data_IF_491426903117
#
_entry.id   IF_491426903117
#
_cell.length_a   1.000
_cell.length_b   1.000
_cell.length_c   1.000
_cell.angle_alpha   90.00
_cell.angle_beta   90.00
_cell.angle_gamma   90.00
#
_symmetry.space_group_name_H-M   'P 1'
#
loop_
_entity.id
_entity.type
_entity.pdbx_description
1 polymer ?
#
# COMPACT_ATOMS: atom_id res chain seq x y z
N UNK A 1 -21.79 -22.71 -10.41
CA UNK A 1 -20.85 -23.83 -11.56
C UNK A 1 -19.73 -22.57 -12.20
N UNK A 2 -18.95 -23.60 -12.40
CA UNK A 2 -17.43 -22.76 -12.24
C UNK A 2 -16.61 -23.44 -13.65
N UNK A 3 -16.71 -22.58 -15.01
CA UNK A 3 -16.34 -23.09 -15.81
C UNK A 3 -14.90 -22.61 -16.43
N UNK A 4 -13.80 -24.05 -16.17
CA UNK A 4 -12.38 -23.40 -16.39
C UNK A 4 -11.73 -25.01 -17.74
N UNK A 5 -10.80 -24.00 -18.53
CA UNK A 5 -10.55 -24.98 -19.42
C UNK A 5 -8.50 -25.33 -18.89
N UNK A 6 -8.62 -25.01 -17.85
CA UNK A 6 -7.28 -25.42 -16.77
C UNK A 6 -7.72 -26.54 -15.87
N UNK A 7 -6.70 -28.01 -16.25
CA UNK A 7 -6.34 -28.93 -15.87
C UNK A 7 -5.77 -29.23 -14.02
N UNK A 8 -6.50 -28.41 -13.30
CA UNK A 8 -6.12 -28.62 -11.62
C UNK A 8 -7.38 -29.35 -11.35
N UNK A 9 -7.16 -30.08 -9.77
CA UNK A 9 -7.87 -30.70 -8.87
C UNK A 9 -9.41 -29.63 -8.72
N UNK A 10 -10.50 -30.18 -8.18
CA UNK A 10 -11.38 -29.51 -8.52
C UNK A 10 -11.00 -28.75 -6.96
N UNK A 11 -10.39 -28.87 -5.74
CA UNK A 11 -10.45 -28.60 -4.84
C UNK A 11 -9.25 -27.14 -4.53
N UNK A 12 -8.43 -27.20 -5.73
CA UNK A 12 -7.45 -26.30 -5.88
C UNK A 12 -8.44 -25.04 -7.00
N UNK A 13 -9.05 -25.66 -8.16
CA UNK A 13 -9.62 -24.43 -8.85
C UNK A 13 -10.48 -23.87 -7.43
N UNK A 14 -11.39 -24.58 -6.73
CA UNK A 14 -12.10 -23.74 -5.57
C UNK A 14 -11.62 -22.59 -5.04
N UNK A 15 -10.38 -23.32 -4.10
CA UNK A 15 -9.68 -22.43 -3.89
C UNK A 15 -8.73 -21.03 -4.71
N UNK A 16 -8.47 -21.76 -6.09
CA UNK A 16 -8.35 -19.97 -6.52
C UNK A 16 -9.60 -19.15 -7.25
N UNK A 17 -10.68 -19.97 -7.18
CA UNK A 17 -11.60 -19.46 -8.01
C UNK A 17 -12.29 -18.31 -6.72
N UNK A 18 -12.49 -18.70 -5.33
CA UNK A 18 -12.72 -18.04 -3.97
C UNK A 18 -11.63 -17.01 -3.68
N UNK A 19 -10.98 -16.81 -4.14
CA UNK A 19 -9.35 -15.60 -4.30
C UNK A 19 -10.31 -14.81 -4.92
N UNK A 20 -11.16 -14.26 -6.05
CA UNK A 20 -11.95 -13.60 -6.74
C UNK A 20 -12.89 -12.65 -6.02
N UNK A 21 -13.36 -13.59 -4.75
CA UNK A 21 -14.30 -12.35 -3.78
C UNK A 21 -13.17 -11.41 -3.39
N UNK A 22 -11.83 -11.53 -3.38
CA UNK A 22 -11.17 -9.79 -2.72
C UNK A 22 -10.98 -8.86 -4.08
N UNK A 23 -11.25 -9.45 -5.07
CA UNK A 23 -11.17 -8.41 -6.07
C UNK A 23 -12.53 -7.46 -6.21
N UNK A 24 -13.52 -7.99 -5.23
CA UNK A 24 -14.60 -7.07 -5.14
C UNK A 24 -14.34 -5.96 -3.86
N UNK A 25 -13.62 -6.41 -3.52
CA UNK A 25 -13.06 -5.69 -1.92
C UNK A 25 -12.01 -4.96 -2.60
N UNK A 26 -11.21 -5.21 -3.25
CA UNK A 26 -9.89 -4.36 -3.69
C UNK A 26 -10.51 -3.00 -4.52
N UNK A 27 -11.12 -3.52 -5.97
CA UNK A 27 -12.41 -2.13 -5.98
C UNK A 27 -13.34 -1.16 -5.34
N UNK A 28 -13.59 -1.91 -4.49
CA UNK A 28 -14.63 -1.22 -3.08
C UNK A 28 -13.75 -0.23 -2.89
N UNK A 29 -12.83 -0.71 -2.39
CA UNK A 29 -11.48 -0.03 -1.33
C UNK A 29 -10.83 1.22 -2.58
N UNK A 30 -10.40 1.07 -4.00
CA UNK A 30 -10.34 1.77 -5.10
C UNK A 30 -10.98 3.10 -4.96
N UNK A 31 -12.35 2.90 -5.03
CA UNK A 31 -13.48 3.54 -5.26
C UNK A 31 -13.63 4.64 -3.80
N UNK A 32 -13.80 4.19 -2.77
CA UNK A 32 -13.97 5.12 -1.96
C UNK A 32 -12.46 5.82 -0.96
N UNK A 33 -11.61 4.83 -0.93
CA UNK A 33 -10.07 5.46 -0.74
C UNK A 33 -9.71 6.30 -1.17
N UNK A 34 -9.44 6.00 -2.89
CA UNK A 34 -8.45 6.70 -3.69
C UNK A 34 -9.61 7.62 -4.93
N UNK A 35 -10.72 7.75 -4.35
CA UNK A 35 -11.76 9.00 -5.53
C UNK A 35 -11.90 8.89 -6.82
N UNK A 36 -12.95 7.17 -6.89
CA UNK A 36 -12.79 6.94 -7.95
C UNK A 36 -14.19 7.58 -8.56
N UNK A 37 -14.73 8.00 -7.70
CA UNK A 37 -16.10 9.04 -8.05
C UNK A 37 -15.40 9.72 -8.26
N UNK A 38 -14.50 10.68 -8.29
CA UNK A 38 -14.16 12.50 -8.48
C UNK A 38 -13.17 12.30 -9.50
N UNK A 39 -13.36 11.23 -10.43
CA UNK A 39 -12.55 11.46 -11.71
C UNK A 39 -13.56 12.34 -12.85
N UNK A 40 -12.34 12.92 -13.26
CA UNK A 40 -12.59 13.82 -14.18
C UNK A 40 -13.12 13.03 -15.84
N UNK A 41 -14.46 13.40 -15.69
CA UNK A 41 -15.22 12.42 -17.09
C UNK A 41 -15.43 13.14 -17.98
N UNK A 42 -14.59 14.60 -18.30
CA UNK A 42 -14.79 15.49 -19.33
C UNK A 42 -14.46 15.10 -20.99
N UNK A 43 -12.99 14.07 -20.43
CA UNK A 43 -12.07 13.98 -21.47
C UNK A 43 -11.95 12.13 -21.12
N UNK A 44 -11.81 11.49 -22.51
CA UNK A 44 -11.33 10.39 -22.29
C UNK A 44 -10.05 9.66 -21.62
N UNK A 45 -8.90 10.18 -22.39
CA UNK A 45 -7.75 10.53 -21.96
C UNK A 45 -7.33 10.92 -20.97
N UNK A 46 -7.79 12.05 -20.10
CA UNK A 46 -7.56 12.63 -19.19
C UNK A 46 -8.39 11.80 -17.91
N UNK A 47 -9.36 11.16 -18.10
CA UNK A 47 -9.90 9.92 -17.01
C UNK A 47 -8.80 8.82 -16.96
N UNK A 48 -8.59 8.68 -18.30
CA UNK A 48 -7.69 7.34 -18.23
C UNK A 48 -6.28 7.22 -17.34
N UNK A 49 -5.62 8.26 -17.88
CA UNK A 49 -4.62 8.91 -17.21
C UNK A 49 -4.50 9.18 -15.67
N UNK A 50 -5.68 9.46 -15.28
CA UNK A 50 -6.31 9.68 -13.98
C UNK A 50 -6.46 8.24 -12.83
N UNK A 51 -6.91 7.29 -13.94
CA UNK A 51 -7.46 6.31 -12.96
C UNK A 51 -5.96 5.40 -13.41
N UNK A 52 -5.04 5.51 -14.43
CA UNK A 52 -3.69 4.76 -14.23
C UNK A 52 -2.73 5.32 -13.04
N UNK A 53 -2.78 6.52 -12.72
CA UNK A 53 -2.42 6.84 -11.56
C UNK A 53 -3.04 6.57 -10.46
N UNK A 54 -4.07 6.31 -10.41
CA UNK A 54 -4.82 5.91 -9.35
C UNK A 54 -4.46 4.73 -8.92
N UNK A 55 -4.61 3.52 -10.02
CA UNK A 55 -4.13 2.35 -9.66
C UNK A 55 -2.52 2.08 -9.39
N UNK A 56 -1.57 2.51 -10.04
CA UNK A 56 -0.20 2.98 -9.61
C UNK A 56 -0.24 2.92 -8.24
N UNK A 57 -0.85 4.49 -7.69
CA UNK A 57 -0.75 4.61 -6.06
C UNK A 57 -1.37 3.34 -5.29
N UNK A 58 -2.91 2.77 -5.64
CA UNK A 58 -2.91 1.66 -5.20
C UNK A 58 -2.04 0.41 -5.32
N UNK A 59 -1.37 0.06 -6.20
CA UNK A 59 -0.38 -0.46 -6.16
C UNK A 59 0.87 -0.83 -5.17
N UNK A 60 1.48 1.03 -4.96
CA UNK A 60 2.62 1.18 -4.51
C UNK A 60 2.00 1.40 -3.00
N UNK A 61 0.98 1.16 -2.75
CA UNK A 61 0.05 1.12 -0.89
C UNK A 61 0.26 -0.28 -0.86
N UNK A 62 -0.24 -1.26 -1.71
CA UNK A 62 -0.91 -2.70 -1.14
C UNK A 62 0.93 -2.74 -0.60
N UNK A 63 1.95 -2.42 -1.41
CA UNK A 63 3.57 -3.06 -1.47
C UNK A 63 3.71 -2.03 -0.10
N UNK A 64 3.64 -1.16 0.13
CA UNK A 64 4.06 -0.42 1.41
C UNK A 64 3.10 -1.38 2.27
N UNK A 65 1.74 -1.96 2.38
CA UNK A 65 1.37 -2.98 3.16
C UNK A 65 1.76 -3.80 3.38
N UNK A 66 2.16 -5.12 2.65
CA UNK A 66 3.00 -5.80 2.46
C UNK A 66 4.14 -5.81 3.17
N UNK A 67 5.10 -5.08 2.27
CA UNK A 67 6.34 -4.94 2.82
C UNK A 67 6.75 -4.20 4.19
N UNK A 68 5.89 -3.04 4.82
CA UNK A 68 6.31 -2.76 5.57
C UNK A 68 5.68 -2.99 7.22
N UNK A 69 4.00 -2.95 6.91
CA UNK A 69 3.23 -3.33 8.03
C UNK A 69 3.16 -4.94 8.36
N UNK A 70 3.44 -6.20 7.29
CA UNK A 70 2.86 -7.48 7.48
C UNK A 70 3.68 -7.99 8.83
N UNK A 71 5.06 -7.45 8.99
CA UNK A 71 6.12 -7.86 9.58
C UNK A 71 5.94 -7.92 10.92
N UNK A 72 4.52 -7.91 11.78
CA UNK A 72 4.59 -8.43 13.12
C UNK A 72 3.80 -9.51 13.00
N UNK A 73 4.93 -10.23 13.27
CA UNK A 73 5.07 -12.08 13.98
C UNK A 73 4.96 -11.65 15.07
N UNK A 74 4.59 -10.75 15.73
CA UNK A 74 4.81 -10.47 17.46
C UNK A 74 3.40 -10.02 18.20
N UNK A 75 2.23 -10.27 17.45
CA UNK A 75 0.35 -9.70 17.98
C UNK A 75 -0.36 -10.78 17.12
N UNK A 76 -0.93 -11.75 18.07
CA UNK A 76 -1.81 -12.83 17.66
C UNK A 76 -3.20 -11.82 17.57
N UNK A 77 -3.28 -11.15 16.68
CA UNK A 77 -4.11 -10.40 16.44
C UNK A 77 -4.66 -10.45 14.95
N UNK A 78 -5.70 -10.34 14.43
CA UNK A 78 -6.24 -10.68 13.00
C UNK A 78 -5.70 -9.71 12.28
N UNK A 79 -5.12 -10.02 11.35
CA UNK A 79 -4.42 -9.08 9.81
C UNK A 79 -5.09 -7.96 9.64
N UNK A 80 -5.36 -7.05 10.48
CA UNK A 80 -6.35 -5.80 10.08
C UNK A 80 -5.26 -5.02 9.17
N UNK A 81 -5.80 -5.43 8.00
CA UNK A 81 -5.74 -4.42 6.24
C UNK A 81 -6.45 -3.13 7.13
N UNK A 82 -5.79 -2.20 7.28
CA UNK A 82 -5.24 -0.62 7.78
C UNK A 82 -5.91 0.08 6.52
N UNK A 83 -7.18 0.41 6.40
CA UNK A 83 -7.90 1.01 5.26
C UNK A 83 -6.99 2.10 4.93
N UNK A 84 -6.90 2.98 3.86
CA UNK A 84 -6.33 3.90 3.26
C UNK A 84 -6.25 5.15 4.00
N UNK A 85 -7.47 5.57 4.35
CA UNK A 85 -7.84 6.40 5.61
C UNK A 85 -7.19 6.64 6.58
N UNK A 86 -6.65 5.65 7.65
CA UNK A 86 -6.36 5.29 8.42
C UNK A 86 -4.87 5.38 8.42
N UNK A 87 -4.11 4.95 7.55
CA UNK A 87 -2.70 5.02 7.24
C UNK A 87 -2.49 6.74 7.41
N UNK A 88 -3.43 6.82 6.11
CA UNK A 88 -3.04 8.91 6.14
C UNK A 88 -2.98 9.47 7.00
N UNK A 89 -4.23 9.14 8.10
CA UNK A 89 -4.31 9.83 9.31
C UNK A 89 -3.33 9.46 10.29
N UNK A 90 -2.39 8.41 10.89
CA UNK A 90 -1.78 7.59 11.12
C UNK A 90 0.22 8.04 11.12
N UNK A 91 0.15 7.96 9.39
CA UNK A 91 1.37 8.84 8.73
C UNK A 91 1.62 10.01 8.28
N UNK A 92 0.32 10.49 7.48
CA UNK A 92 0.53 11.49 7.01
C UNK A 92 0.08 13.04 7.76
N UNK A 93 -0.97 12.73 8.44
CA UNK A 93 -1.88 13.24 9.03
C UNK A 93 -1.07 14.35 10.45
N UNK A 94 0.21 14.15 10.08
CA UNK A 94 1.22 14.64 11.81
C UNK A 94 2.00 15.99 11.35
N UNK A 95 1.62 16.89 11.60
CA UNK A 95 2.86 18.37 11.55
C UNK A 95 4.20 18.13 12.01
N UNK A 96 4.79 18.28 10.93
CA UNK A 96 6.31 17.88 11.57
C UNK A 96 7.22 18.99 10.62
N UNK A 97 8.62 18.98 10.92
CA UNK A 97 9.58 19.80 10.44
C UNK A 97 10.42 19.97 10.45
N UNK A 98 11.69 19.63 9.21
CA UNK A 98 12.99 19.53 9.01
C UNK A 98 14.08 20.58 9.89
N UNK A 99 14.64 20.19 10.68
CA UNK A 99 15.55 20.75 11.29
C UNK A 99 17.05 20.15 10.50
N UNK A 100 18.21 21.32 10.57
CA UNK A 100 19.45 20.58 10.49
C UNK A 100 20.35 20.92 11.26
N UNK A 101 20.71 19.95 11.98
CA UNK A 101 21.54 19.60 13.03
C UNK A 101 23.30 19.10 12.58
N UNK A 102 23.92 20.45 12.18
CA UNK A 102 24.98 20.09 11.64
C UNK A 102 24.95 19.17 10.04
N UNK A 103 25.53 18.21 10.26
CA UNK A 103 25.06 16.79 9.34
C UNK A 103 24.16 16.32 8.67
N UNK A 104 23.60 16.39 10.08
CA UNK A 104 21.96 15.09 10.19
C UNK A 104 21.05 16.28 10.01
N UNK A 105 20.21 15.58 9.33
CA UNK A 105 18.76 16.39 8.74
C UNK A 105 17.92 15.46 9.67
N UNK A 106 17.67 16.22 11.00
CA UNK A 106 16.22 15.64 11.80
C UNK A 106 14.45 15.84 11.55
N UNK A 107 14.15 15.34 11.31
CA UNK A 107 11.95 15.46 11.52
C UNK A 107 11.89 15.61 12.42
N UNK A 108 11.56 16.65 12.86
CA UNK A 108 10.68 16.92 14.29
C UNK A 108 9.32 16.82 14.03
N UNK A 109 8.90 15.83 14.48
CA UNK A 109 7.40 15.76 14.39
C UNK A 109 6.65 15.66 15.59
N UNK A 110 5.36 16.09 15.43
CA UNK A 110 4.78 16.31 16.90
C UNK A 110 3.78 15.31 16.82
N UNK A 111 4.25 13.97 17.36
CA UNK A 111 3.80 13.08 18.03
C UNK A 111 4.03 12.47 19.39
N UNK A 112 2.99 12.26 19.58
CA UNK A 112 2.72 11.72 21.26
C UNK A 112 3.93 10.74 21.67
N UNK A 113 4.65 10.16 22.76
CA UNK A 113 5.63 9.43 22.73
C UNK A 113 5.11 8.31 22.67
N UNK A 114 4.24 7.51 23.00
CA UNK A 114 3.66 6.44 22.84
C UNK A 114 3.76 5.69 21.22
N UNK A 115 3.11 6.64 20.41
CA UNK A 115 3.86 6.59 19.12
C UNK A 115 4.54 6.36 18.41
N UNK A 116 5.73 7.15 19.01
CA UNK A 116 7.03 6.94 18.62
C UNK A 116 7.68 5.98 18.28
N UNK A 117 7.93 4.77 19.52
CA UNK A 117 8.70 3.62 19.23
C UNK A 117 7.74 2.76 17.99
N UNK A 118 6.24 2.92 17.59
CA UNK A 118 5.76 2.66 16.85
C UNK A 118 6.30 2.65 14.88
N UNK A 119 6.49 4.16 15.44
CA UNK A 119 7.31 5.08 13.98
C UNK A 119 8.67 4.82 13.79
N UNK A 120 9.43 5.02 14.88
CA UNK A 120 10.73 4.39 14.83
C UNK A 120 11.10 2.80 14.40
N UNK A 121 10.29 2.01 15.04
CA UNK A 121 9.94 0.61 14.36
C UNK A 121 10.01 0.21 12.62
N UNK A 122 9.10 0.98 12.51
CA UNK A 122 8.46 1.37 11.15
C UNK A 122 9.37 2.03 10.05
N UNK A 123 10.82 3.12 10.67
CA UNK A 123 11.09 3.59 10.03
C UNK A 123 12.98 2.71 9.72
N UNK A 124 12.99 1.94 10.92
CA UNK A 124 13.92 0.50 10.95
C UNK A 124 13.90 -0.58 9.86
N UNK A 125 12.31 -0.56 9.75
CA UNK A 125 12.10 -1.43 8.84
C UNK A 125 12.23 -1.20 7.33
N UNK A 126 11.92 0.43 7.39
CA UNK A 126 12.39 0.77 5.96
C UNK A 126 13.68 0.80 5.33
N UNK A 127 14.59 0.99 6.67
CA UNK A 127 16.30 0.90 6.29
C UNK A 127 16.81 -0.31 5.69
N UNK A 128 16.01 -1.42 6.53
CA UNK A 128 16.35 -2.78 6.34
C UNK A 128 15.63 -3.67 5.25
N UNK A 129 14.40 -2.91 4.26
CA UNK A 129 14.30 -3.29 3.21
C UNK A 129 14.69 -3.74 2.49
N UNK A 130 14.86 -4.95 2.06
CA UNK A 130 15.29 -5.32 0.39
C UNK A 130 14.51 -5.30 -0.29
N UNK A 131 14.67 -4.42 -1.57
CA UNK A 131 13.78 -4.72 -2.68
C UNK A 131 13.49 -5.58 -3.22
N UNK A 132 12.26 -6.30 -3.41
CA UNK A 132 11.68 -7.46 -4.08
C UNK A 132 12.54 -7.67 -5.25
N UNK A 133 12.61 -6.35 -6.40
CA UNK A 133 13.38 -6.60 -7.63
C UNK A 133 14.06 -5.43 -7.83
N UNK A 134 15.57 -6.11 -8.12
CA UNK A 134 16.88 -5.12 -8.61
C UNK A 134 16.12 -4.40 -9.99
N UNK A 135 15.93 -3.29 -9.89
CA UNK A 135 15.84 -2.65 -11.03
C UNK A 135 17.24 -2.41 -11.71
N UNK A 136 17.49 -3.03 -13.25
CA UNK A 136 18.83 -2.97 -13.59
C UNK A 136 18.52 -1.71 -14.99
N UNK A 137 18.21 -0.42 -15.01
CA UNK A 137 18.45 0.34 -16.23
C UNK A 137 18.78 -0.17 -17.55
N UNK A 138 17.43 -0.20 -18.34
CA UNK A 138 17.41 -1.08 -19.75
C UNK A 138 18.51 -0.56 -20.59
N UNK A 139 18.64 0.91 -20.39
CA UNK A 139 19.84 1.84 -21.02
C UNK A 139 21.14 2.42 -19.70
N UNK A 140 22.43 1.65 -20.17
CA UNK A 140 23.29 2.63 -19.42
C UNK A 140 23.43 3.60 -20.43
N UNK A 141 24.39 4.51 -19.87
CA UNK A 141 24.74 5.77 -20.29
C UNK A 141 25.83 5.74 -21.90
#
# INVERSE_FOLDING_TARGET
MIVTNIDLPAAELWRLYRGRADCENRIKELKYDFGGDSLNLKNFWATEAALLTVMMAYNLMSLFRQGVMRSNTVSDKPDVQHTLKTLRYKLFAKAAYITNDGRKKIINMAVAMQHREWFEGLWDKSKSFDLPVKFKPVFSP
#
